data_IF_512845694724
#
_entry.id   IF_512845694724
#
_cell.length_a   1.000
_cell.length_b   1.000
_cell.length_c   1.000
_cell.angle_alpha   90.00
_cell.angle_beta   90.00
_cell.angle_gamma   90.00
#
_symmetry.space_group_name_H-M   'P 1'
#
loop_
_entity.id
_entity.type
_entity.pdbx_description
1 polymer ?
#
# COMPACT_ATOMS: atom_id res chain seq x y z
N UNK A 1 9.82 1.04 -15.38
CA UNK A 1 9.14 1.03 -14.00
C UNK A 1 9.35 1.72 -13.53
N UNK A 2 8.19 2.76 -13.37
CA UNK A 2 8.04 4.27 -12.70
C UNK A 2 8.04 4.29 -11.16
N UNK A 3 8.67 4.13 -10.22
CA UNK A 3 7.98 3.89 -8.56
C UNK A 3 8.07 5.13 -8.14
N UNK A 4 6.38 5.21 -7.72
CA UNK A 4 6.32 6.69 -6.81
C UNK A 4 6.21 6.67 -5.61
N UNK A 5 6.34 7.71 -5.43
CA UNK A 5 6.27 8.18 -3.55
C UNK A 5 5.18 7.42 -2.70
N UNK A 6 4.08 7.50 -3.49
CA UNK A 6 2.77 7.33 -3.37
C UNK A 6 2.71 5.20 -3.05
N UNK A 7 3.38 4.81 -4.17
CA UNK A 7 3.41 3.34 -4.33
C UNK A 7 4.47 3.27 -2.21
N UNK A 8 5.39 3.82 -2.63
CA UNK A 8 6.47 3.19 -1.50
C UNK A 8 5.81 3.56 0.05
N UNK A 9 5.24 4.48 0.16
CA UNK A 9 4.58 4.79 1.25
C UNK A 9 3.33 3.46 1.77
N UNK A 10 2.36 3.34 0.66
CA UNK A 10 1.90 2.38 0.75
C UNK A 10 2.70 0.69 0.54
N UNK A 11 3.68 0.69 0.25
CA UNK A 11 4.41 -0.79 1.03
C UNK A 11 4.89 -0.35 2.10
N UNK A 12 5.09 0.42 2.67
CA UNK A 12 5.76 1.23 3.89
C UNK A 12 5.09 1.03 5.05
N UNK A 13 3.52 0.98 4.56
CA UNK A 13 2.17 1.07 5.42
C UNK A 13 1.82 -0.72 5.62
N UNK A 14 2.23 -1.32 4.65
CA UNK A 14 1.84 -2.72 4.62
C UNK A 14 2.73 -3.80 5.08
N UNK A 15 4.53 -3.18 4.96
CA UNK A 15 5.61 -3.76 5.41
C UNK A 15 5.36 -3.09 7.50
N UNK A 16 4.94 -2.26 7.74
CA UNK A 16 4.42 -2.32 9.34
C UNK A 16 3.45 -3.29 9.82
N UNK A 17 2.58 -3.27 9.01
CA UNK A 17 0.99 -3.96 9.44
C UNK A 17 1.47 -5.41 9.11
N UNK A 18 1.83 -5.49 7.97
CA UNK A 18 1.98 -7.59 7.58
C UNK A 18 0.41 -7.34 7.14
N UNK A 19 -0.82 -7.10 7.18
CA UNK A 19 -2.03 -6.92 7.12
C UNK A 19 -2.54 -5.57 6.00
N UNK A 20 -3.12 -6.40 4.78
CA UNK A 20 -3.78 -5.47 3.68
C UNK A 20 -4.87 -4.50 4.53
N UNK A 21 -5.96 -5.24 5.39
CA UNK A 21 -6.75 -4.09 5.65
C UNK A 21 -6.33 -3.34 6.41
N UNK A 22 -5.48 -3.78 7.77
CA UNK A 22 -4.73 -3.04 8.68
C UNK A 22 -4.17 -1.79 8.20
N UNK A 23 -3.27 -2.08 7.19
CA UNK A 23 -2.56 -1.11 6.29
C UNK A 23 -3.61 -0.37 5.67
N UNK A 24 -4.55 -0.60 4.98
CA UNK A 24 -5.03 0.24 4.27
C UNK A 24 -6.00 1.54 5.64
N UNK A 25 -6.56 0.86 6.60
CA UNK A 25 -7.07 1.50 7.29
C UNK A 25 -6.20 3.01 8.32
N UNK A 26 -4.69 2.80 8.37
CA UNK A 26 -3.86 3.28 9.07
C UNK A 26 -3.14 4.36 8.26
N UNK A 27 -3.59 4.21 6.78
CA UNK A 27 -3.36 5.22 5.75
C UNK A 27 -4.56 5.74 5.41
N UNK A 28 -5.93 6.08 5.70
CA UNK A 28 -7.25 6.21 5.32
C UNK A 28 -7.51 5.97 3.99
N UNK A 29 -7.25 4.71 3.42
CA UNK A 29 -7.48 4.26 1.73
C UNK A 29 -8.20 2.94 2.08
N UNK A 30 -9.07 2.49 0.59
CA UNK A 30 -9.72 1.13 1.04
C UNK A 30 -8.78 0.40 0.52
N UNK A 31 -9.00 -1.27 1.40
CA UNK A 31 -7.71 -2.08 1.05
C UNK A 31 -7.81 -2.17 -0.50
N UNK A 32 -8.39 -2.50 -1.77
CA UNK A 32 -8.75 -2.47 -3.02
C UNK A 32 -7.43 -1.50 -3.53
N UNK A 33 -7.43 -0.67 -3.01
CA UNK A 33 -6.71 0.74 -3.96
C UNK A 33 -5.39 0.52 -3.38
N UNK A 34 -5.14 -0.12 -2.13
CA UNK A 34 -4.17 -0.63 -1.49
C UNK A 34 -3.07 -1.30 -2.06
N UNK A 35 -4.11 -2.66 -2.18
CA UNK A 35 -3.83 -3.76 -3.34
C UNK A 35 -3.17 -3.50 -4.65
N UNK A 36 -3.78 -2.37 -5.25
CA UNK A 36 -3.31 -2.05 -6.71
C UNK A 36 -2.37 -1.19 -6.75
N UNK A 37 -1.92 -0.51 -5.97
CA UNK A 37 -0.89 0.00 -6.00
C UNK A 37 0.49 -0.90 -5.26
N UNK A 38 0.25 -2.16 -4.42
CA UNK A 38 1.40 -2.88 -4.21
C UNK A 38 1.68 -3.37 -5.15
N UNK A 39 0.40 -3.86 -5.99
CA UNK A 39 0.61 -4.77 -7.67
C UNK A 39 1.41 -4.11 -8.72
N UNK A 40 0.81 -3.12 -8.69
CA UNK A 40 1.90 -2.13 -9.63
C UNK A 40 3.68 -1.54 -9.42
N UNK A 41 3.69 -2.19 -7.91
CA UNK A 41 5.42 -1.92 -7.58
C UNK A 41 6.15 -3.53 -7.68
N UNK A 42 5.60 -4.48 -8.39
CA UNK A 42 5.92 -5.59 -9.10
C UNK A 42 5.75 -5.78 -10.29
#
# INVERSE_FOLDING_TARGET
>A
MNITLRQLRYFLALSRTGNFTRAAETIHVTQPALSMQIRALE
#
